data_IF_128451829998
#
_entry.id   IF_128451829998
#
_cell.length_a   1.000
_cell.length_b   1.000
_cell.length_c   1.000
_cell.angle_alpha   90.00
_cell.angle_beta   90.00
_cell.angle_gamma   90.00
#
_symmetry.space_group_name_H-M   'P 1'
#
loop_
_entity.id
_entity.type
_entity.pdbx_description
1 polymer ?
#
# COMPACT_ATOMS: atom_id res chain seq x y z
N UNK A 1 -26.80 -14.17 15.97
CA UNK A 1 -26.14 -13.07 15.04
C UNK A 1 -26.45 -13.87 13.71
N UNK A 2 -26.36 -13.72 12.62
CA UNK A 2 -26.51 -13.74 10.91
C UNK A 2 -25.25 -14.45 11.20
N UNK A 3 -24.83 -16.13 10.34
CA UNK A 3 -23.44 -16.76 10.51
C UNK A 3 -24.02 -16.69 9.29
N UNK A 4 -22.39 -16.20 8.64
CA UNK A 4 -22.58 -15.70 7.15
C UNK A 4 -21.01 -16.17 6.76
N UNK A 5 -20.42 -17.28 6.12
CA UNK A 5 -19.23 -17.84 6.04
C UNK A 5 -18.97 -17.30 4.52
N UNK A 6 -18.72 -16.64 3.89
CA UNK A 6 -18.50 -16.52 2.30
C UNK A 6 -17.40 -17.26 1.98
N UNK A 7 -15.61 -17.46 3.16
CA UNK A 7 -14.59 -18.14 2.05
C UNK A 7 -14.70 -19.66 3.33
N UNK A 8 -15.05 -20.14 3.43
CA UNK A 8 -15.38 -21.40 3.96
C UNK A 8 -15.17 -22.43 3.02
N UNK A 9 -14.17 -23.64 3.72
CA UNK A 9 -13.15 -24.66 3.00
C UNK A 9 -13.36 -25.54 3.81
N UNK A 10 -13.85 -26.80 2.49
CA UNK A 10 -13.34 -28.28 3.67
C UNK A 10 -11.55 -28.34 3.30
N UNK A 11 -11.29 -28.19 4.36
CA UNK A 11 -9.43 -29.34 3.56
C UNK A 11 -9.53 -30.48 3.79
N UNK A 12 -8.58 -30.86 2.59
CA UNK A 12 -8.24 -32.44 2.14
C UNK A 12 -7.11 -32.87 2.45
N UNK A 13 -6.95 -32.72 3.84
CA UNK A 13 -6.50 -33.04 5.02
C UNK A 13 -6.74 -34.27 5.89
N UNK A 14 -5.96 -34.84 6.57
CA UNK A 14 -6.48 -35.46 7.44
C UNK A 14 -5.43 -36.18 8.54
N UNK A 15 -4.34 -34.94 8.93
CA UNK A 15 -3.55 -35.03 10.20
C UNK A 15 -3.52 -33.00 10.33
N UNK A 16 -2.75 -32.75 11.02
CA UNK A 16 -2.77 -31.60 11.86
C UNK A 16 -1.28 -31.03 10.97
N UNK A 17 -0.60 -32.22 11.01
CA UNK A 17 1.14 -32.22 10.48
C UNK A 17 0.41 -31.98 8.72
N UNK A 18 -0.09 -32.27 7.84
CA UNK A 18 -0.79 -32.14 6.53
C UNK A 18 -1.56 -30.79 6.31
N UNK A 19 -1.88 -30.05 7.56
CA UNK A 19 -2.65 -28.63 7.44
C UNK A 19 -1.19 -27.57 7.75
N UNK A 20 -0.58 -28.07 8.45
CA UNK A 20 0.82 -27.10 8.86
C UNK A 20 1.66 -27.38 7.52
N UNK A 21 1.32 -28.29 6.49
CA UNK A 21 2.50 -28.62 5.19
C UNK A 21 1.56 -27.73 4.20
N UNK A 22 -0.10 -27.37 4.58
CA UNK A 22 -0.42 -26.76 3.63
C UNK A 22 -0.28 -25.39 4.21
N UNK A 23 -0.39 -25.09 5.37
CA UNK A 23 -0.21 -23.46 5.93
C UNK A 23 1.55 -23.30 5.43
N UNK A 24 2.41 -23.74 5.03
CA UNK A 24 3.66 -23.42 4.32
C UNK A 24 3.73 -23.44 2.65
N UNK A 25 2.67 -24.42 2.01
CA UNK A 25 2.52 -23.83 0.97
C UNK A 25 1.44 -23.17 0.39
N UNK A 26 0.62 -22.42 1.29
CA UNK A 26 0.18 -21.36 1.33
C UNK A 26 0.84 -19.96 1.50
N UNK A 27 2.16 -20.28 2.28
CA UNK A 27 2.95 -18.84 2.58
C UNK A 27 3.47 -19.07 1.19
N UNK A 28 4.16 -19.73 0.56
CA UNK A 28 4.70 -20.11 -1.06
C UNK A 28 3.70 -19.38 -1.95
N UNK A 29 2.89 -19.60 -1.89
CA UNK A 29 2.14 -18.46 -2.83
C UNK A 29 1.46 -17.86 -2.34
N UNK A 30 1.42 -17.24 -1.08
CA UNK A 30 1.15 -15.81 -1.03
C UNK A 30 2.19 -15.23 -1.28
N UNK A 31 3.34 -15.65 -1.20
CA UNK A 31 4.45 -14.62 -1.34
C UNK A 31 5.13 -14.50 -2.87
N UNK A 32 4.29 -15.37 -3.99
CA UNK A 32 4.20 -15.10 -5.46
C UNK A 32 2.91 -13.99 -5.40
N UNK A 33 2.31 -14.09 -5.23
CA UNK A 33 0.77 -13.06 -5.24
C UNK A 33 1.14 -11.97 -4.52
N UNK A 34 1.95 -11.75 -3.29
CA UNK A 34 2.29 -10.49 -2.40
C UNK A 34 2.99 -9.50 -3.48
N UNK A 35 4.30 -10.33 -4.26
CA UNK A 35 5.34 -9.81 -5.13
C UNK A 35 4.45 -9.12 -6.43
N UNK A 36 3.04 -9.60 -7.11
CA UNK A 36 2.55 -8.85 -8.03
C UNK A 36 1.55 -7.73 -7.42
N UNK A 37 0.89 -8.50 -6.23
CA UNK A 37 0.58 -6.88 -5.76
C UNK A 37 1.06 -5.44 -5.42
N UNK A 38 2.25 -6.08 -4.60
CA UNK A 38 3.52 -4.82 -4.65
C UNK A 38 4.15 -4.41 -5.81
N UNK A 39 4.31 -4.93 -6.90
CA UNK A 39 4.80 -4.41 -7.66
C UNK A 39 3.85 -3.69 -9.03
N UNK A 40 2.49 -4.29 -9.09
CA UNK A 40 1.73 -3.62 -9.49
C UNK A 40 1.49 -1.85 -8.94
N UNK A 41 1.41 -2.06 -7.87
CA UNK A 41 0.95 -0.47 -6.51
C UNK A 41 1.89 0.01 -7.37
N UNK A 42 3.40 -0.45 -6.96
CA UNK A 42 4.65 0.27 -7.12
C UNK A 42 4.56 0.93 -8.22
N UNK A 43 4.21 0.54 -9.78
CA UNK A 43 4.22 0.70 -10.69
C UNK A 43 3.38 1.79 -10.94
N UNK A 44 2.03 1.50 -10.68
CA UNK A 44 1.11 2.62 -10.78
C UNK A 44 1.15 3.66 -10.03
N UNK A 45 1.95 4.13 -8.90
CA UNK A 45 2.33 5.25 -7.95
C UNK A 45 3.85 5.47 -8.92
N UNK A 46 3.69 4.87 -9.40
CA UNK A 46 5.43 5.60 -10.15
C UNK A 46 4.94 6.16 -11.41
N UNK A 47 4.17 5.03 -12.03
CA UNK A 47 3.44 6.08 -13.68
C UNK A 47 2.56 7.27 -13.13
N UNK A 48 1.97 7.65 -12.20
CA UNK A 48 0.74 8.60 -11.51
C UNK A 48 2.62 9.78 -11.14
N UNK A 49 3.09 9.29 -10.70
CA UNK A 49 4.24 10.44 -10.06
C UNK A 49 4.68 10.83 -11.79
N UNK A 50 5.19 10.11 -12.51
CA UNK A 50 5.53 10.04 -14.33
C UNK A 50 4.01 11.40 -15.07
N UNK A 51 3.34 10.94 -14.64
CA UNK A 51 2.02 11.61 -15.48
C UNK A 51 1.62 12.70 -14.77
N UNK A 52 1.76 13.31 -13.84
CA UNK A 52 1.64 14.24 -13.07
C UNK A 52 2.83 15.29 -13.63
N UNK A 53 4.11 15.07 -13.43
CA UNK A 53 4.81 15.57 -14.03
C UNK A 53 4.78 15.92 -15.56
N UNK A 54 3.85 15.34 -16.39
CA UNK A 54 3.83 15.68 -17.72
C UNK A 54 2.71 16.50 -18.21
N UNK A 55 2.00 16.40 -16.87
CA UNK A 55 0.02 17.28 -16.61
C UNK A 55 0.72 18.36 -16.50
N UNK A 56 1.71 18.59 -15.37
CA UNK A 56 1.94 19.98 -14.62
C UNK A 56 2.76 20.59 -15.28
N UNK A 57 3.33 20.05 -16.61
CA UNK A 57 4.44 21.12 -17.74
C UNK A 57 3.25 22.06 -18.57
N UNK A 58 1.92 21.74 -18.35
CA UNK A 58 0.91 22.73 -19.11
C UNK A 58 0.10 23.34 -17.75
N UNK A 59 0.47 23.77 -16.71
CA UNK A 59 0.06 24.16 -15.89
C UNK A 59 0.89 24.63 -14.24
N UNK A 60 1.11 25.97 -13.84
CA UNK A 60 1.91 26.60 -12.49
C UNK A 60 0.83 25.71 -11.76
N UNK A 61 1.62 24.33 -11.12
CA UNK A 61 1.38 24.34 -9.42
C UNK A 61 2.41 23.28 -8.80
N UNK A 62 2.90 24.02 -7.78
CA UNK A 62 4.30 23.62 -7.01
C UNK A 62 4.60 22.47 -6.63
N UNK A 63 5.22 21.75 -7.18
CA UNK A 63 5.73 20.10 -7.22
C UNK A 63 6.19 19.88 -5.54
N UNK A 64 6.24 18.27 -5.56
CA UNK A 64 6.85 18.30 -4.17
C UNK A 64 8.50 18.57 -3.77
N UNK A 65 9.07 18.93 -4.97
CA UNK A 65 10.55 19.30 -5.04
C UNK A 65 10.11 21.12 -4.24
N UNK A 66 9.51 21.49 -4.34
CA UNK A 66 8.99 22.72 -3.85
C UNK A 66 9.07 22.67 -1.99
N UNK A 67 8.31 21.79 -1.94
CA UNK A 67 8.08 21.09 -0.61
C UNK A 67 9.50 20.75 0.06
N UNK A 68 10.23 19.81 -0.48
CA UNK A 68 11.37 19.48 0.06
C UNK A 68 12.42 20.45 0.20
N UNK A 69 12.24 21.47 -0.60
CA UNK A 69 13.38 23.16 -0.71
C UNK A 69 12.60 23.48 0.27
N UNK A 70 11.20 23.93 0.45
CA UNK A 70 11.11 24.64 1.48
C UNK A 70 11.26 24.35 2.76
N UNK A 71 11.24 22.59 3.13
CA UNK A 71 11.51 22.20 4.44
C UNK A 71 13.02 21.96 4.55
N UNK A 72 13.96 22.10 3.17
CA UNK A 72 15.24 22.36 3.14
C UNK A 72 15.87 23.72 3.58
N UNK A 73 15.21 24.73 2.98
CA UNK A 73 14.80 25.95 3.93
C UNK A 73 15.12 26.38 5.00
N UNK A 74 13.72 25.93 4.94
CA UNK A 74 13.29 26.01 6.79
C UNK A 74 14.13 25.37 7.55
N UNK A 75 14.70 24.37 7.54
CA UNK A 75 15.50 23.66 8.43
C UNK A 75 17.39 24.64 8.19
N UNK A 76 17.51 25.10 7.26
CA UNK A 76 18.62 25.69 7.01
C UNK A 76 18.64 27.27 7.78
N UNK A 77 17.37 27.60 8.32
CA UNK A 77 17.07 29.31 8.68
C UNK A 77 16.70 28.71 9.89
N UNK A 78 15.98 27.56 10.60
CA UNK A 78 16.39 27.31 11.33
C UNK A 78 17.90 26.93 12.32
N UNK A 79 18.48 26.51 11.72
CA UNK A 79 19.72 26.56 12.08
C UNK A 79 20.46 27.17 12.12
N UNK A 80 20.12 28.83 11.44
CA UNK A 80 20.81 29.83 11.04
C UNK A 80 20.45 30.73 12.70
N UNK A 81 19.23 30.61 12.38
CA UNK A 81 18.60 31.29 13.75
C UNK A 81 19.12 30.55 15.50
N UNK A 82 19.26 29.42 15.28
CA UNK A 82 19.68 28.96 16.70
C UNK A 82 21.45 29.88 16.89
N UNK A 83 21.98 29.61 15.39
CA UNK A 83 22.89 29.83 15.53
C UNK A 83 23.20 31.57 16.36
N UNK A 84 22.89 32.32 15.77
CA UNK A 84 22.71 33.71 15.90
C UNK A 84 22.22 33.74 17.62
N UNK A 85 21.10 32.99 18.20
CA UNK A 85 20.74 32.85 19.58
C UNK A 85 22.18 32.31 20.04
N UNK A 86 22.32 31.58 20.08
CA UNK A 86 24.35 31.07 20.45
C UNK A 86 24.86 32.12 20.61
N UNK A 87 24.82 32.65 19.45
CA UNK A 87 26.12 33.97 19.62
C UNK A 87 26.00 34.92 20.97
N UNK A 88 24.45 35.54 21.19
CA UNK A 88 24.04 36.65 22.33
C UNK A 88 24.25 35.86 23.24
N UNK A 89 23.92 34.12 23.28
CA UNK A 89 23.52 33.34 24.65
C UNK A 89 25.64 33.79 24.49
N UNK A 90 26.08 34.01 24.08
CA UNK A 90 27.75 33.78 24.48
C UNK A 90 28.19 35.06 24.95
N UNK A 91 27.71 36.04 23.99
CA UNK A 91 28.04 37.35 24.43
C UNK A 91 27.64 37.79 25.54
N UNK A 92 26.39 37.37 25.82
CA UNK A 92 25.90 37.62 27.60
C UNK A 92 26.37 37.33 28.72
N UNK A 93 27.10 35.79 27.96
CA UNK A 93 28.18 35.03 29.23
C UNK A 93 29.35 35.81 29.33
N UNK A 94 29.51 35.78 28.53
CA UNK A 94 30.68 37.20 28.45
C UNK A 94 30.81 38.39 29.10
N UNK A 95 30.13 38.41 29.04
CA UNK A 95 29.51 39.94 29.79
C UNK A 95 29.48 39.66 31.42
N UNK A 96 28.47 38.50 31.67
CA UNK A 96 28.68 37.60 32.55
C UNK A 96 29.62 36.58 33.51
N UNK A 97 30.66 36.81 32.93
CA UNK A 97 31.52 36.06 33.61
C UNK A 97 31.58 34.35 34.01
N UNK A 98 30.46 33.84 33.58
CA UNK A 98 30.10 32.51 33.91
C UNK A 98 30.72 31.24 32.91
N UNK A 99 31.11 30.47 33.43
CA UNK A 99 32.26 29.31 32.83
C UNK A 99 30.95 28.69 32.16
N UNK A 100 31.34 27.38 31.25
CA UNK A 100 30.76 26.96 30.36
C UNK A 100 30.62 24.96 30.62
N UNK A 101 29.75 24.68 30.11
CA UNK A 101 30.04 23.41 30.31
C UNK A 101 30.38 22.82 28.73
N UNK A 102 31.34 22.01 28.58
CA UNK A 102 31.88 21.36 27.37
C UNK A 102 31.15 20.66 26.32
N UNK A 103 29.76 20.72 26.48
CA UNK A 103 29.10 20.54 25.58
C UNK A 103 28.34 21.07 25.11
N UNK A 104 28.12 22.86 25.26
CA UNK A 104 27.81 23.95 24.22
C UNK A 104 29.08 24.61 23.62
N UNK A 105 30.50 23.93 23.60
CA UNK A 105 31.29 24.59 22.80
C UNK A 105 31.61 23.94 21.34
N UNK A 106 30.65 22.57 21.26
CA UNK A 106 30.54 21.98 20.30
C UNK A 106 29.17 22.45 19.30
N UNK A 107 28.52 22.86 20.13
CA UNK A 107 27.59 23.22 19.15
C UNK A 107 27.44 24.05 17.89
N UNK A 108 28.17 25.53 18.03
CA UNK A 108 28.65 26.24 16.86
C UNK A 108 28.88 25.38 15.58
N UNK A 109 29.79 24.36 15.83
CA UNK A 109 30.30 23.41 14.55
C UNK A 109 29.55 22.33 14.43
N UNK A 110 28.42 21.92 14.80
CA UNK A 110 27.61 21.28 14.49
C UNK A 110 26.80 22.17 13.84
N UNK A 111 26.10 23.46 14.03
CA UNK A 111 25.37 24.13 13.74
C UNK A 111 25.84 24.86 11.92
N UNK A 112 27.04 24.58 11.71
CA UNK A 112 27.81 25.15 10.79
C UNK A 112 27.85 23.82 9.69
N UNK A 113 28.25 22.90 10.29
CA UNK A 113 28.23 21.23 9.45
C UNK A 113 26.88 21.44 9.01
N UNK A 114 25.67 21.47 9.46
CA UNK A 114 24.58 21.07 9.66
C UNK A 114 24.34 21.85 8.42
N UNK A 115 24.92 23.15 8.30
CA UNK A 115 24.28 24.62 7.39
C UNK A 115 25.20 24.32 6.25
N UNK A 116 26.18 23.67 6.51
CA UNK A 116 27.26 23.52 5.18
C UNK A 116 26.68 22.13 4.43
N UNK A 117 25.50 21.24 4.96
CA UNK A 117 25.50 20.14 4.59
C UNK A 117 24.25 20.16 3.53
N UNK A 118 23.25 21.41 4.14
CA UNK A 118 21.91 21.65 3.94
C UNK A 118 22.24 22.56 2.69
N UNK A 119 23.23 23.55 2.63
CA UNK A 119 23.65 24.23 1.12
C UNK A 119 24.34 23.77 0.13
N UNK A 120 24.85 22.58 0.52
CA UNK A 120 25.49 21.78 -0.46
C UNK A 120 24.54 20.85 -1.06
N UNK A 121 23.66 20.14 -0.29
CA UNK A 121 22.57 19.58 -0.70
C UNK A 121 21.98 20.29 -2.36
N UNK A 122 22.67 20.07 -2.82
CA UNK A 122 22.39 20.80 -4.76
C UNK A 122 20.83 19.29 -4.75
N UNK A 123 19.26 19.82 -4.67
CA UNK A 123 18.49 18.48 -4.74
C UNK A 123 17.96 18.28 -5.67
N UNK A 124 18.76 19.04 -7.09
CA UNK A 124 18.45 19.05 -8.48
C UNK A 124 19.63 18.00 -8.98
N UNK A 125 20.87 17.73 -8.45
CA UNK A 125 22.07 17.20 -8.77
C UNK A 125 22.75 15.89 -8.52
N UNK A 126 22.20 14.53 -8.02
CA UNK A 126 21.98 13.69 -7.55
C UNK A 126 21.68 12.70 -8.42
N UNK A 127 21.29 12.93 -10.23
CA UNK A 127 20.77 12.06 -11.05
C UNK A 127 21.53 12.21 -12.43
N UNK A 128 23.10 12.39 -12.24
CA UNK A 128 23.36 12.56 -13.46
C UNK A 128 24.96 11.67 -13.53
N UNK A 129 24.44 10.15 -12.94
CA UNK A 129 25.68 9.82 -13.27
C UNK A 129 25.42 8.61 -14.37
N UNK A 130 23.72 8.54 -14.70
CA UNK A 130 23.41 7.65 -15.89
C UNK A 130 22.13 8.15 -15.97
N UNK A 131 21.56 8.76 -17.14
CA UNK A 131 20.20 8.95 -17.93
C UNK A 131 18.84 8.14 -17.03
N UNK A 132 18.81 7.76 -16.56
CA UNK A 132 17.53 6.77 -15.47
C UNK A 132 16.33 7.34 -16.16
N UNK A 133 15.36 6.40 -16.95
CA UNK A 133 14.49 6.92 -17.49
C UNK A 133 13.72 7.88 -16.39
N UNK A 134 12.57 8.79 -16.21
CA UNK A 134 11.94 8.93 -15.65
C UNK A 134 10.81 8.52 -14.71
N UNK A 135 10.51 7.18 -15.42
CA UNK A 135 9.67 5.82 -14.66
C UNK A 135 10.61 5.42 -13.84
N UNK A 136 12.12 4.87 -14.23
CA UNK A 136 12.78 3.92 -13.21
C UNK A 136 13.10 5.09 -12.03
N UNK A 137 13.56 6.29 -11.98
CA UNK A 137 13.49 7.43 -10.98
C UNK A 137 12.10 7.26 -9.84
N UNK A 138 10.98 7.13 -10.50
CA UNK A 138 9.32 7.36 -9.77
C UNK A 138 9.63 5.49 -9.07
N UNK A 139 9.95 4.66 -9.61
CA UNK A 139 10.29 3.64 -9.23
C UNK A 139 10.86 3.28 -7.78
N UNK A 140 12.04 3.73 -8.16
CA UNK A 140 13.10 3.92 -6.65
C UNK A 140 12.64 5.07 -6.03
N UNK A 141 12.21 5.94 -6.11
CA UNK A 141 11.47 7.00 -5.44
C UNK A 141 9.96 6.24 -4.49
N UNK A 142 9.16 5.57 -5.13
CA UNK A 142 7.98 5.08 -4.42
C UNK A 142 8.70 3.65 -3.62
N UNK A 143 9.55 2.92 -4.25
CA UNK A 143 10.24 2.06 -3.74
C UNK A 143 10.25 2.01 -2.21
N UNK A 144 11.39 3.56 -1.96
CA UNK A 144 11.28 4.39 -0.82
C UNK A 144 10.42 4.64 0.40
N UNK A 145 9.54 4.99 -0.74
CA UNK A 145 8.89 5.85 0.16
C UNK A 145 8.11 4.45 0.95
N UNK A 146 7.81 3.74 0.39
CA UNK A 146 6.95 1.90 0.58
C UNK A 146 7.81 1.72 2.06
N UNK A 147 8.81 1.25 1.75
CA UNK A 147 9.86 1.35 2.59
C UNK A 147 10.53 1.89 4.40
N UNK A 148 9.58 3.21 3.88
CA UNK A 148 9.80 3.96 4.87
C UNK A 148 8.54 4.18 5.99
N UNK A 149 7.31 3.62 5.08
CA UNK A 149 6.00 3.50 5.58
C UNK A 149 6.12 2.69 6.47
N UNK A 150 6.63 1.36 5.30
CA UNK A 150 6.83 0.18 6.56
C UNK A 150 7.57 0.22 7.81
N UNK A 151 8.88 0.96 7.40
CA UNK A 151 10.00 1.20 8.72
C UNK A 151 9.07 2.01 9.72
N UNK A 152 7.96 2.78 9.44
CA UNK A 152 7.50 3.72 10.10
C UNK A 152 6.26 3.07 10.85
N UNK A 153 5.99 2.14 10.45
CA UNK A 153 4.36 1.21 11.01
C UNK A 153 3.14 2.24 10.54
N UNK A 154 3.50 3.08 9.82
CA UNK A 154 2.34 3.72 9.01
C UNK A 154 1.73 2.36 8.12
N UNK A 155 0.47 2.19 8.29
CA UNK A 155 -0.36 0.82 7.39
C UNK A 155 -0.61 1.87 5.87
N UNK A 156 -0.14 1.02 5.04
CA UNK A 156 -0.31 1.34 3.81
C UNK A 156 -1.61 0.29 2.97
N UNK A 157 -2.90 0.91 2.58
CA UNK A 157 -3.77 -0.20 2.12
C UNK A 157 -3.65 -0.80 1.17
N UNK A 158 -2.97 -0.01 0.13
CA UNK A 158 -2.80 -0.48 -1.21
C UNK A 158 -2.09 -1.78 -1.18
N UNK A 159 -0.88 -1.85 0.04
CA UNK A 159 0.21 -2.46 0.27
C UNK A 159 -0.72 -3.78 1.41
N UNK A 160 -1.43 -3.89 1.97
CA UNK A 160 -1.93 -4.47 2.44
C UNK A 160 -2.63 -5.94 1.66
N UNK A 161 -1.48 -6.87 2.28
CA UNK A 161 -1.08 -8.12 1.51
C UNK A 161 -1.49 -9.40 2.61
N UNK A 162 -2.38 -9.43 4.10
CA UNK A 162 -2.37 -9.38 5.16
C UNK A 162 -3.28 -10.88 4.36
N UNK A 163 -2.95 -12.37 4.73
CA UNK A 163 -4.08 -13.36 4.86
C UNK A 163 -3.58 -14.26 5.70
N UNK A 164 -5.08 -14.76 6.39
CA UNK A 164 -4.61 -15.83 7.57
C UNK A 164 -5.64 -16.91 6.83
N UNK A 165 -5.44 -18.39 7.65
CA UNK A 165 -5.93 -19.15 7.60
C UNK A 165 -6.25 -19.66 8.98
N UNK A 166 -8.35 -19.62 9.15
CA UNK A 166 -8.52 -20.27 10.70
C UNK A 166 -9.14 -21.63 10.20
N UNK A 167 -8.10 -22.68 10.77
CA UNK A 167 -8.18 -23.91 10.82
C UNK A 167 -9.64 -24.96 12.40
N UNK A 168 -10.71 -25.66 11.65
CA UNK A 168 -11.54 -26.16 12.65
C UNK A 168 -11.23 -27.60 12.58
N UNK A 169 -10.92 -28.55 13.39
CA UNK A 169 -11.22 -30.07 13.56
C UNK A 169 -12.75 -30.60 13.87
N UNK A 170 -13.04 -31.15 13.40
CA UNK A 170 -14.45 -32.16 13.30
C UNK A 170 -13.85 -33.25 13.91
N UNK A 171 -13.66 -33.67 14.97
CA UNK A 171 -13.60 -35.60 15.33
C UNK A 171 -15.01 -36.15 14.69
N UNK A 172 -14.88 -37.08 13.98
CA UNK A 172 -15.89 -37.90 13.60
C UNK A 172 -15.35 -39.44 14.16
N UNK A 173 -16.30 -40.65 13.49
CA UNK A 173 -15.68 -42.57 14.29
C UNK A 173 -14.85 -42.59 12.83
N UNK A 174 -14.89 -41.97 11.99
CA UNK A 174 -13.53 -42.37 10.97
C UNK A 174 -12.64 -41.62 10.85
N UNK A 175 -12.34 -40.84 11.92
CA UNK A 175 -11.15 -39.44 12.22
C UNK A 175 -10.89 -38.20 12.44
N UNK A 176 -10.40 -37.67 11.88
CA UNK A 176 -10.74 -36.13 11.86
C UNK A 176 -10.91 -35.47 10.57
N UNK A 177 -11.84 -34.73 10.40
CA UNK A 177 -11.89 -34.20 9.04
C UNK A 177 -11.57 -32.35 9.99
N UNK A 178 -11.37 -31.90 8.67
CA UNK A 178 -10.80 -30.20 8.93
C UNK A 178 -11.00 -28.83 8.07
N UNK A 179 -11.67 -28.04 8.17
CA UNK A 179 -12.50 -27.03 7.47
C UNK A 179 -11.77 -25.27 8.06
N UNK A 180 -11.92 -25.16 6.99
CA UNK A 180 -11.12 -23.20 7.06
C UNK A 180 -12.06 -22.24 6.40
N UNK A 181 -11.46 -21.24 7.78
CA UNK A 181 -12.36 -19.92 6.47
C UNK A 181 -10.73 -19.68 6.38
N UNK A 182 -10.45 -18.91 4.97
CA UNK A 182 -9.43 -18.68 4.63
C UNK A 182 -9.75 -16.77 4.48
N UNK A 183 -9.22 -15.57 5.02
CA UNK A 183 -9.19 -14.66 4.96
C UNK A 183 -7.60 -13.68 4.12
N UNK A 184 -8.51 -12.79 2.91
CA UNK A 184 -7.18 -12.22 2.67
C UNK A 184 -8.01 -11.02 1.99
N UNK A 185 -7.40 -9.70 2.60
CA UNK A 185 -7.62 -7.96 2.15
C UNK A 185 -7.19 -8.23 0.56
N UNK A 186 -6.45 -8.58 0.27
CA UNK A 186 -6.54 -8.30 -1.55
C UNK A 186 -6.97 -9.58 -2.53
N UNK A 187 -7.73 -9.47 -3.29
CA UNK A 187 -8.83 -10.03 -4.03
C UNK A 187 -7.71 -11.28 -4.95
N UNK A 188 -6.56 -10.45 -5.57
CA UNK A 188 -5.66 -11.06 -5.94
C UNK A 188 -4.73 -12.25 -5.67
N UNK A 189 -4.78 -12.17 -4.07
CA UNK A 189 -4.20 -12.81 -2.98
C UNK A 189 -5.32 -13.73 -2.95
N UNK A 190 -6.52 -13.46 -2.47
CA UNK A 190 -7.62 -14.47 -2.05
C UNK A 190 -7.56 -15.47 -3.28
N UNK A 191 -8.16 -15.39 -4.74
CA UNK A 191 -7.80 -16.01 -5.41
C UNK A 191 -6.58 -16.67 -6.14
N UNK A 192 -5.55 -16.40 -5.76
CA UNK A 192 -4.42 -17.29 -5.47
C UNK A 192 -4.16 -18.39 -4.63
N UNK A 193 -4.91 -17.58 -3.60
CA UNK A 193 -4.56 -18.62 -2.40
C UNK A 193 -5.89 -20.33 -2.25
N UNK A 194 -7.31 -19.32 -2.30
CA UNK A 194 -8.31 -20.18 -2.88
C UNK A 194 -8.41 -21.22 -3.78
N UNK A 195 -7.43 -21.36 -4.66
CA UNK A 195 -7.41 -22.06 -5.99
C UNK A 195 -6.41 -23.54 -5.08
N UNK A 196 -5.99 -23.25 -3.89
CA UNK A 196 -5.40 -24.10 -3.88
C UNK A 196 -5.88 -25.98 -3.69
N UNK A 197 -5.18 -26.76 -4.48
CA UNK A 197 -6.21 -28.11 -4.81
C UNK A 197 -6.75 -28.59 -3.52
N UNK A 198 -6.09 -28.44 -1.98
CA UNK A 198 -6.61 -29.12 -0.98
C UNK A 198 -7.48 -27.80 -0.02
N UNK A 199 -7.80 -27.02 -0.70
CA UNK A 199 -8.83 -26.04 -0.47
C UNK A 199 -10.69 -26.44 -1.39
N UNK A 200 -11.47 -26.89 -0.76
CA UNK A 200 -12.75 -27.39 -1.28
C UNK A 200 -13.72 -26.11 -0.91
N UNK A 201 -14.21 -25.42 -1.92
CA UNK A 201 -15.41 -24.27 -1.57
C UNK A 201 -16.42 -24.78 -0.76
N UNK A 202 -16.28 -24.58 0.11
CA UNK A 202 -17.75 -24.80 1.45
C UNK A 202 -18.40 -23.60 2.15
N UNK A 203 -18.74 -22.39 0.85
CA UNK A 203 -19.78 -21.60 1.98
C UNK A 203 -20.82 -21.86 2.49
N UNK A 204 -21.21 -20.92 3.56
CA UNK A 204 -22.28 -20.67 3.81
C UNK A 204 -22.80 -19.63 4.26
N UNK A 205 -24.13 -19.28 4.32
CA UNK A 205 -24.49 -17.70 4.71
C UNK A 205 -26.25 -18.11 5.51
N UNK A 206 -26.53 -17.78 6.61
CA UNK A 206 -28.25 -17.39 6.82
C UNK A 206 -29.22 -16.98 6.17
N UNK A 207 -29.14 -17.41 4.88
CA UNK A 207 -30.52 -16.55 4.18
C UNK A 207 -31.14 -17.89 3.72
N UNK A 208 -32.66 -17.76 3.62
CA UNK A 208 -33.75 -18.50 3.32
C UNK A 208 -33.04 -19.18 1.89
N UNK A 209 -32.73 -18.97 0.55
CA UNK A 209 -32.31 -19.19 -0.10
C UNK A 209 -31.03 -20.01 -0.52
N UNK A 210 -30.90 -21.11 -0.94
CA UNK A 210 -29.69 -21.74 -1.60
C UNK A 210 -28.65 -21.35 -2.34
N UNK A 211 -27.53 -21.84 -3.18
CA UNK A 211 -27.48 -21.28 -4.09
C UNK A 211 -27.72 -22.58 -5.08
N UNK A 212 -28.06 -21.80 -6.38
CA UNK A 212 -28.93 -22.39 -7.38
C UNK A 212 -27.81 -23.70 -7.37
N UNK A 213 -26.32 -24.07 -7.18
CA UNK A 213 -25.66 -25.34 -7.58
C UNK A 213 -25.21 -25.84 -5.69
N UNK A 214 -26.42 -25.87 -5.04
CA UNK A 214 -26.51 -26.44 -3.92
C UNK A 214 -27.69 -26.73 -3.42
N UNK A 215 -28.06 -27.96 -3.46
CA UNK A 215 -29.09 -28.59 -2.69
C UNK A 215 -29.38 -28.01 -1.10
N UNK A 216 -30.91 -27.81 -1.14
CA UNK A 216 -31.39 -27.50 0.74
C UNK A 216 -30.95 -28.29 1.29
N UNK A 217 -30.60 -29.73 1.11
CA UNK A 217 -30.01 -30.81 2.14
C UNK A 217 -28.90 -30.23 2.54
N UNK A 218 -28.02 -30.20 1.29
CA UNK A 218 -26.62 -29.73 1.72
C UNK A 218 -26.51 -28.43 2.74
N UNK A 219 -26.45 -27.63 1.88
CA UNK A 219 -26.93 -26.51 2.53
C UNK A 219 -27.53 -26.08 4.07
N UNK A 220 -28.38 -26.87 4.48
CA UNK A 220 -28.68 -26.92 5.79
C UNK A 220 -27.85 -28.07 6.34
N UNK A 221 -27.20 -28.51 6.02
CA UNK A 221 -26.50 -29.28 7.05
C UNK A 221 -25.05 -28.99 7.25
N UNK A 222 -24.71 -27.95 5.89
CA UNK A 222 -23.25 -27.31 6.54
C UNK A 222 -23.55 -25.94 7.18
N UNK A 223 -24.66 -25.42 7.36
CA UNK A 223 -25.39 -24.74 8.01
C UNK A 223 -24.61 -25.09 9.80
N UNK A 224 -25.55 -26.33 10.01
CA UNK A 224 -25.38 -27.03 11.29
C UNK A 224 -24.24 -27.63 11.32
N UNK A 225 -23.34 -28.01 10.61
CA UNK A 225 -21.58 -28.00 10.87
C UNK A 225 -21.22 -26.48 11.04
N UNK A 226 -21.05 -25.21 10.34
CA UNK A 226 -20.38 -24.09 10.40
C UNK A 226 -20.94 -23.57 12.03
N UNK A 227 -22.42 -23.90 12.74
CA UNK A 227 -22.74 -23.29 13.95
C UNK A 227 -22.10 -24.64 15.16
N UNK A 228 -21.71 -25.70 14.45
CA UNK A 228 -20.81 -26.35 15.73
C UNK A 228 -19.57 -26.12 15.54
N UNK A 229 -19.07 -26.01 14.17
CA UNK A 229 -17.49 -25.79 14.28
C UNK A 229 -17.14 -24.29 14.83
N UNK A 230 -17.93 -23.43 15.14
CA UNK A 230 -17.92 -21.81 15.85
C UNK A 230 -18.36 -21.42 17.22
N UNK A 231 -19.09 -22.85 17.20
CA UNK A 231 -19.69 -22.66 18.54
C UNK A 231 -20.53 -22.41 18.88
N UNK A 232 -21.26 -21.49 20.55
CA UNK A 232 -22.83 -20.61 20.46
C UNK A 232 -21.99 -19.45 20.53
N UNK A 233 -20.79 -18.66 20.55
CA UNK A 233 -20.25 -17.46 20.57
C UNK A 233 -20.19 -16.92 18.60
N UNK A 234 -20.49 -17.87 17.99
CA UNK A 234 -19.84 -17.72 16.87
C UNK A 234 -18.61 -17.27 16.34
N UNK A 235 -17.94 -16.72 17.27
CA UNK A 235 -16.28 -16.39 17.34
C UNK A 235 -15.28 -17.22 16.85
N UNK A 236 -15.04 -16.98 15.22
CA UNK A 236 -14.09 -18.07 14.60
C UNK A 236 -12.83 -18.61 16.18
N UNK A 237 -12.06 -17.40 16.38
CA UNK A 237 -11.03 -17.59 17.00
C UNK A 237 -10.93 -18.27 18.29
N UNK A 238 -11.77 -18.31 18.82
CA UNK A 238 -12.23 -19.41 20.31
C UNK A 238 -12.15 -20.91 19.82
N UNK A 239 -12.27 -21.29 18.38
CA UNK A 239 -12.37 -22.93 17.83
C UNK A 239 -11.83 -22.94 16.85
N UNK A 240 -11.09 -22.37 16.44
CA UNK A 240 -10.40 -22.44 15.75
C UNK A 240 -8.77 -22.47 15.83
N UNK A 241 -8.06 -23.38 15.20
CA UNK A 241 -6.22 -22.81 15.17
C UNK A 241 -5.83 -21.84 14.51
N UNK A 242 -5.25 -20.55 14.14
CA UNK A 242 -5.11 -19.85 13.03
C UNK A 242 -3.29 -19.89 13.03
N UNK A 243 -3.43 -19.64 11.32
CA UNK A 243 -2.07 -19.89 10.81
C UNK A 243 -1.73 -18.23 9.70
N UNK A 244 -0.93 -17.61 9.85
CA UNK A 244 -0.69 -16.57 9.35
C UNK A 244 0.00 -17.01 8.46
N UNK A 245 -0.40 -16.65 7.09
CA UNK A 245 -0.26 -17.18 5.79
C UNK A 245 0.84 -15.91 5.43
N UNK A 246 0.26 -14.88 5.24
CA UNK A 246 1.12 -13.69 5.07
C UNK A 246 0.62 -12.54 6.32
N UNK A 247 2.03 -11.93 7.25
CA UNK A 247 1.15 -11.07 8.25
C UNK A 247 1.28 -9.55 7.57
N UNK A 248 1.26 -8.81 8.91
CA UNK A 248 1.43 -7.49 8.80
C UNK A 248 2.63 -7.05 8.21
N UNK A 249 2.76 -6.44 7.47
CA UNK A 249 3.87 -5.90 6.41
C UNK A 249 4.23 -7.57 5.63
N UNK A 250 3.62 -7.75 4.79
CA UNK A 250 3.66 -8.95 3.58
C UNK A 250 5.36 -8.27 2.82
N UNK A 251 5.49 -7.30 3.19
CA UNK A 251 7.31 -6.61 3.08
C UNK A 251 8.22 -7.83 3.65
N UNK A 252 8.01 -8.36 4.69
CA UNK A 252 8.76 -9.38 5.07
C UNK A 252 9.23 -10.52 4.43
N UNK A 253 8.28 -10.69 3.08
CA UNK A 253 8.79 -11.56 2.62
C UNK A 253 9.91 -11.45 1.53
N UNK A 254 10.29 -10.42 1.13
CA UNK A 254 11.14 -9.66 0.71
C UNK A 254 12.62 -9.12 0.91
N UNK A 255 13.85 -9.96 0.73
CA UNK A 255 15.04 -9.83 0.98
C UNK A 255 15.03 -9.31 2.59
N UNK A 256 16.40 -9.51 2.84
CA UNK A 256 16.17 -8.97 4.18
C UNK A 256 15.65 -7.16 4.48
N UNK A 257 15.51 -6.68 3.27
CA UNK A 257 15.64 -5.25 3.48
C UNK A 257 14.09 -4.68 3.04
N UNK A 258 12.68 -6.09 2.77
CA UNK A 258 11.68 -5.45 2.48
C UNK A 258 11.15 -5.14 1.14
N UNK A 259 12.36 -5.04 0.10
CA UNK A 259 11.84 -4.50 -1.58
C UNK A 259 12.16 -5.38 -2.45
N UNK A 260 11.05 -5.35 -3.31
CA UNK A 260 11.53 -5.66 -4.50
C UNK A 260 12.73 -4.94 -5.78
N UNK A 261 12.96 -6.09 -6.19
CA UNK A 261 13.97 -5.14 -6.69
C UNK A 261 13.50 -4.56 -7.98
N UNK A 262 14.00 -3.10 -8.41
CA UNK A 262 13.33 -2.55 -9.70
C UNK A 262 13.31 -3.72 -11.11
N UNK A 263 14.45 -4.42 -11.27
CA UNK A 263 14.14 -5.58 -12.49
C UNK A 263 13.01 -6.47 -12.05
N UNK A 264 12.76 -6.87 -10.61
CA UNK A 264 11.97 -7.51 -10.40
C UNK A 264 10.38 -7.11 -10.67
N UNK A 265 10.09 -5.62 -10.01
CA UNK A 265 9.26 -4.60 -10.59
C UNK A 265 8.87 -4.53 -12.05
N UNK A 266 9.54 -4.75 -12.86
CA UNK A 266 9.47 -4.03 -14.40
C UNK A 266 9.19 -5.70 -14.52
N UNK A 267 10.17 -6.54 -13.97
CA UNK A 267 9.01 -8.34 -14.57
C UNK A 267 7.55 -8.16 -14.96
N UNK A 268 6.59 -7.27 -13.87
CA UNK A 268 5.40 -7.00 -13.61
C UNK A 268 4.78 -6.06 -14.42
N UNK A 269 5.54 -5.58 -15.31
CA UNK A 269 4.89 -4.40 -15.93
C UNK A 269 3.60 -4.87 -17.08
N UNK A 270 3.83 -5.81 -17.97
CA UNK A 270 2.69 -6.24 -18.67
C UNK A 270 1.61 -6.63 -17.83
N UNK A 271 1.74 -7.15 -16.64
CA UNK A 271 0.50 -7.45 -15.46
C UNK A 271 -0.37 -5.98 -14.92
N UNK A 272 0.58 -5.27 -15.01
CA UNK A 272 -0.38 -3.64 -14.82
C UNK A 272 -1.19 -3.22 -15.48
N UNK A 273 -2.16 -2.62 -15.58
CA UNK A 273 -2.64 -2.06 -16.46
C UNK A 273 -2.52 -0.10 -16.66
N UNK A 274 -1.30 -0.45 -17.07
CA UNK A 274 -0.50 1.28 -17.34
C UNK A 274 -0.95 1.87 -19.05
N UNK A 275 -2.09 1.22 -19.71
CA UNK A 275 -2.62 1.95 -20.69
C UNK A 275 -2.79 3.51 -20.54
N UNK A 276 -2.77 4.02 -21.72
CA UNK A 276 -2.74 5.44 -21.63
C UNK A 276 -3.88 5.86 -21.46
N UNK A 277 -5.26 4.61 -21.68
CA UNK A 277 -6.63 4.76 -21.76
C UNK A 277 -6.99 4.82 -20.39
N UNK A 278 -6.52 4.05 -19.53
CA UNK A 278 -6.92 4.25 -18.04
C UNK A 278 -6.41 4.89 -17.45
N UNK A 279 -5.03 5.26 -17.19
CA UNK A 279 -4.14 6.42 -16.79
C UNK A 279 -5.09 7.68 -16.83
N UNK A 280 -5.59 8.08 -18.16
CA UNK A 280 -5.90 9.43 -18.56
C UNK A 280 -7.81 9.26 -18.31
N UNK A 281 -8.30 8.07 -17.99
CA UNK A 281 -9.81 8.17 -17.27
C UNK A 281 -9.36 8.11 -15.65
N UNK A 282 -8.43 7.65 -15.32
CA UNK A 282 -8.27 7.87 -13.73
C UNK A 282 -7.96 9.12 -13.69
N UNK A 283 -7.22 10.22 -14.55
CA UNK A 283 -6.73 11.41 -13.91
C UNK A 283 -7.59 12.52 -14.00
N UNK A 284 -8.78 12.06 -15.23
CA UNK A 284 -10.42 12.69 -15.65
C UNK A 284 -10.92 12.53 -14.66
N UNK A 285 -11.33 11.12 -13.65
CA UNK A 285 -11.93 11.15 -12.79
C UNK A 285 -11.31 11.83 -12.04
N UNK A 286 -9.96 11.87 -11.14
CA UNK A 286 -9.50 12.95 -10.78
C UNK A 286 -9.62 14.12 -10.33
N UNK A 287 -9.71 14.52 -11.64
CA UNK A 287 -9.72 16.28 -12.23
C UNK A 287 -11.60 16.79 -11.91
N UNK A 288 -12.44 15.52 -11.86
CA UNK A 288 -13.73 15.63 -11.89
C UNK A 288 -13.99 16.05 -10.20
N UNK A 289 -13.49 14.58 -9.45
CA UNK A 289 -13.56 14.65 -8.22
C UNK A 289 -13.08 16.19 -7.60
N UNK A 290 -11.68 16.74 -7.74
CA UNK A 290 -10.90 17.64 -7.22
C UNK A 290 -11.74 19.08 -7.77
N UNK A 291 -12.55 18.93 -8.48
CA UNK A 291 -13.92 19.81 -9.01
C UNK A 291 -14.56 20.10 -8.37
N UNK A 292 -15.35 19.02 -7.94
CA UNK A 292 -16.28 18.58 -6.95
C UNK A 292 -15.97 18.91 -5.49
N UNK A 293 -14.86 19.01 -5.18
CA UNK A 293 -14.41 18.73 -3.73
C UNK A 293 -13.94 20.13 -3.36
N UNK A 294 -13.00 21.26 -4.51
CA UNK A 294 -13.39 22.79 -4.62
C UNK A 294 -14.93 23.47 -4.08
N UNK A 295 -15.81 22.77 -4.79
CA UNK A 295 -17.05 23.67 -4.76
C UNK A 295 -17.86 23.30 -3.61
N UNK A 296 -17.39 21.96 -3.02
CA UNK A 296 -18.04 22.08 -1.89
C UNK A 296 -16.98 22.76 -0.58
N UNK A 297 -15.64 22.61 -0.27
CA UNK A 297 -15.12 23.18 0.25
C UNK A 297 -15.16 24.94 0.52
N UNK A 298 -15.72 25.33 -1.09
CA UNK A 298 -16.05 26.72 -0.75
C UNK A 298 -17.29 27.13 -0.66
N UNK A 299 -18.21 26.70 -0.51
CA UNK A 299 -19.61 26.33 0.22
C UNK A 299 -19.62 25.77 1.75
N UNK A 300 -18.38 25.36 2.37
CA UNK A 300 -18.58 24.82 3.56
C UNK A 300 -18.02 25.57 4.60
N UNK A 301 -18.23 26.30 5.56
CA UNK A 301 -17.36 26.96 6.73
C UNK A 301 -16.67 26.13 7.39
N UNK A 302 -16.79 24.89 7.29
CA UNK A 302 -15.92 23.76 8.06
C UNK A 302 -15.32 22.59 7.32
N UNK A 303 -14.40 21.75 7.59
CA UNK A 303 -14.16 20.22 7.00
C UNK A 303 -15.36 19.97 6.33
N UNK A 304 -14.94 19.32 5.05
CA UNK A 304 -16.44 18.79 4.54
C UNK A 304 -16.52 17.29 5.08
N UNK A 305 -17.38 16.69 5.71
CA UNK A 305 -18.11 15.33 6.29
C UNK A 305 -17.84 14.35 5.61
N UNK A 306 -17.01 13.51 5.98
CA UNK A 306 -16.38 11.92 5.00
C UNK A 306 -16.99 11.28 4.81
N UNK A 307 -18.64 11.55 4.70
CA UNK A 307 -19.85 11.11 4.07
C UNK A 307 -20.07 11.45 3.00
N UNK A 308 -19.70 12.75 2.97
CA UNK A 308 -19.93 13.57 1.13
C UNK A 308 -18.99 13.17 0.62
N UNK A 309 -17.43 12.98 0.81
CA UNK A 309 -16.19 12.80 0.17
C UNK A 309 -16.24 11.32 -0.18
N UNK A 310 -16.94 10.32 0.32
CA UNK A 310 -17.44 9.19 -0.39
C UNK A 310 -18.55 9.04 -1.50
N UNK A 311 -19.36 9.78 -1.31
CA UNK A 311 -20.55 10.37 -2.24
C UNK A 311 -19.75 10.72 -3.59
N UNK A 312 -19.26 11.91 -3.62
CA UNK A 312 -18.17 12.18 -4.51
C UNK A 312 -17.29 11.11 -5.16
N UNK A 313 -16.52 10.06 -4.47
CA UNK A 313 -15.82 9.03 -5.08
C UNK A 313 -17.24 8.42 -5.68
N UNK A 314 -18.06 8.02 -5.62
CA UNK A 314 -19.14 7.56 -6.18
C UNK A 314 -19.57 8.04 -7.44
N UNK A 315 -19.94 9.65 -7.01
CA UNK A 315 -20.43 10.19 -8.46
C UNK A 315 -19.34 10.39 -8.98
N UNK A 316 -18.41 10.26 -8.91
CA UNK A 316 -17.21 10.16 -9.75
C UNK A 316 -16.69 8.71 -10.63
N UNK A 317 -17.54 7.48 -10.08
CA UNK A 317 -16.75 6.16 -10.40
C UNK A 317 -18.22 6.28 -11.95
N UNK A 318 -19.25 7.28 -11.75
CA UNK A 318 -20.53 7.48 -12.96
C UNK A 318 -20.48 7.87 -14.00
N UNK A 319 -19.85 9.30 -13.38
CA UNK A 319 -19.88 10.85 -14.14
C UNK A 319 -18.97 10.55 -15.40
N UNK A 320 -19.50 11.75 -16.58
CA UNK A 320 -19.40 11.13 -17.77
C UNK A 320 -17.94 11.91 -17.80
N UNK A 321 -16.86 11.88 -18.24
CA UNK A 321 -15.52 12.03 -17.94
C UNK A 321 -15.15 12.10 -19.83
N UNK A 322 -15.47 12.08 -20.68
CA UNK A 322 -14.91 11.17 -22.14
C UNK A 322 -14.18 12.54 -22.45
N UNK A 323 -14.90 13.47 -22.58
CA UNK A 323 -13.88 14.74 -23.00
C UNK A 323 -12.58 15.18 -22.23
N UNK A 324 -12.63 14.89 -21.00
CA UNK A 324 -11.14 14.62 -20.48
C UNK A 324 -10.30 13.74 -20.35
N UNK A 325 -10.80 12.45 -20.25
CA UNK A 325 -10.17 11.27 -20.75
C UNK A 325 -9.48 11.62 -22.16
N UNK A 326 -10.15 12.03 -23.40
CA UNK A 326 -9.65 12.47 -24.40
C UNK A 326 -8.44 13.15 -24.63
N UNK A 327 -8.33 14.70 -23.80
CA UNK A 327 -7.26 15.54 -23.62
C UNK A 327 -6.34 14.55 -23.08
N UNK A 328 -6.53 14.29 -21.77
CA UNK A 328 -5.33 13.89 -21.21
C UNK A 328 -5.08 12.67 -22.25
N UNK A 329 -5.19 11.93 -22.53
CA UNK A 329 -4.68 10.87 -23.30
C UNK A 329 -3.93 11.40 -24.18
N UNK A 330 -4.23 12.46 -25.60
CA UNK A 330 -3.09 12.87 -25.59
C UNK A 330 -2.01 13.15 -25.68
N UNK A 331 -1.83 14.02 -24.26
CA UNK A 331 -0.51 14.20 -23.33
C UNK A 331 0.34 13.13 -22.96
N UNK A 332 -0.17 12.41 -22.31
CA UNK A 332 0.14 11.54 -21.74
C UNK A 332 1.39 10.33 -22.69
N UNK A 333 2.32 10.02 -22.12
CA UNK A 333 3.66 9.18 -22.55
C UNK A 333 2.83 7.53 -22.63
N UNK A 334 3.48 7.20 -23.48
CA UNK A 334 3.12 5.63 -23.57
C UNK A 334 4.13 5.32 -22.78
N UNK A 335 3.35 4.35 -22.15
CA UNK A 335 5.06 3.15 -20.81
C UNK A 335 5.06 1.77 -21.81
N UNK A 336 5.97 1.67 -22.04
CA UNK A 336 6.38 0.15 -22.65
C UNK A 336 7.40 -0.13 -21.86
N UNK A 337 8.20 -1.59 -22.50
CA UNK A 337 9.38 -1.96 -22.00
C UNK A 337 10.47 -1.35 -22.62
N UNK A 338 10.20 -1.22 -23.85
CA UNK A 338 11.17 0.17 -24.84
C UNK A 338 11.38 1.27 -23.93
N UNK A 339 10.70 2.05 -23.87
CA UNK A 339 10.58 3.03 -22.22
C UNK A 339 11.78 2.82 -21.65
N UNK A 340 12.09 2.03 -21.15
CA UNK A 340 12.47 1.56 -19.63
C UNK A 340 13.93 1.33 -20.40
N UNK A 341 14.47 0.95 -21.02
CA UNK A 341 15.48 0.40 -21.57
C UNK A 341 16.10 1.82 -22.05
N UNK A 342 17.72 1.94 -21.19
CA UNK A 342 18.32 3.06 -21.55
C UNK A 342 18.33 3.18 -22.70
N UNK A 343 18.46 4.70 -23.59
CA UNK A 343 19.13 4.61 -24.64
C UNK A 343 20.69 4.14 -24.78
N UNK A 344 20.86 2.82 -25.38
CA UNK A 344 22.46 2.79 -25.59
C UNK A 344 23.17 4.20 -25.60
N UNK A 345 24.15 4.05 -24.95
CA UNK A 345 25.41 5.10 -24.13
C UNK A 345 25.84 5.82 -25.66
#
# INVERSE_FOLDING_TARGET
MSTTIYNGFKVNCHSLDDVADLSNDLREQAAAAARLVIAKEVLQRAVRVVDQKVLARGQSYPSLTSKASDDVTTLAKAAQNCRQTLALVEQARSTARIDMPFQLTALPQMLDDLIGITSGLDIDTALNGAKSSPLRHAICSTSSDILEASRSRHRLPALDVEAELWVFREVCSAGCKYYAILHADNSDMYSALSSHPSLIPMPYWNCSDAPDNITREDWLSRGELWKRLLGQAGIPAQNCTSFQICGDYGLSLFSENGALSEPAILYYLPKADLSVEARAEYWARRQWSDRRFHVLSENTDAQPPFSLVFQIIDEAKRADVSLEKNQIAAVLPKITADSLASLPS
#
